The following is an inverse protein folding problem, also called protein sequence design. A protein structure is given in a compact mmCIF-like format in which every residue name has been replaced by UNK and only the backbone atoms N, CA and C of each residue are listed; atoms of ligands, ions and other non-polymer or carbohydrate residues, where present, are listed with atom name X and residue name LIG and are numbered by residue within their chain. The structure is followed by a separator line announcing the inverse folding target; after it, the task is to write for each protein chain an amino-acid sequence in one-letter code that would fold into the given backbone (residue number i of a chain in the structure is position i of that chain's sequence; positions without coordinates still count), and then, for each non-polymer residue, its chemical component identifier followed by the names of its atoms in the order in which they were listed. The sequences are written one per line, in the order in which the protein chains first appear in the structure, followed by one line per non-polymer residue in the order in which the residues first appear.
data_IF_127886003171
#
_entry.id   IF_127886003171
#
_cell.length_a   1.000
_cell.length_b   1.000
_cell.length_c   1.000
_cell.angle_alpha   90.00
_cell.angle_beta   90.00
_cell.angle_gamma   90.00
#
_symmetry.space_group_name_H-M   'P 1'
#
loop_
_entity.id
_entity.type
_entity.pdbx_description
1 polymer ?
#
# COMPACT_ATOMS: atom_id res chain seq x y z
N UNK A 1 35.65 48.37 -49.07
CA UNK A 1 35.42 47.83 -50.60
C UNK A 1 34.78 46.34 -49.73
N UNK A 2 33.36 45.84 -50.06
CA UNK A 2 32.93 45.20 -51.06
C UNK A 2 32.94 43.63 -50.85
N UNK A 3 32.50 43.02 -50.66
CA UNK A 3 32.28 41.82 -51.17
C UNK A 3 31.26 40.63 -49.74
N UNK A 4 30.14 40.94 -49.78
CA UNK A 4 29.21 40.33 -50.71
C UNK A 4 29.46 38.34 -51.41
N UNK A 5 28.53 37.59 -50.47
CA UNK A 5 28.08 36.20 -50.88
C UNK A 5 27.69 35.42 -49.54
N UNK A 6 25.95 35.64 -49.57
CA UNK A 6 25.43 34.83 -50.43
C UNK A 6 25.32 33.05 -50.16
N UNK A 7 24.04 32.76 -49.86
CA UNK A 7 24.25 31.37 -49.79
C UNK A 7 24.76 29.91 -49.12
N UNK A 8 23.75 29.25 -48.56
CA UNK A 8 22.41 28.89 -48.70
C UNK A 8 21.74 27.90 -47.40
N UNK A 9 19.94 28.04 -47.64
CA UNK A 9 19.22 27.19 -46.99
C UNK A 9 19.47 26.06 -47.21
N UNK A 10 19.52 25.55 -46.35
CA UNK A 10 19.01 23.79 -46.27
C UNK A 10 18.06 23.17 -45.39
N UNK A 11 16.80 23.84 -45.07
CA UNK A 11 15.65 23.43 -44.30
C UNK A 11 15.49 21.91 -44.37
N UNK A 12 16.15 20.85 -43.58
CA UNK A 12 15.89 19.36 -43.44
C UNK A 12 14.89 19.45 -42.26
N UNK A 13 13.35 19.53 -42.76
CA UNK A 13 12.22 18.98 -42.14
C UNK A 13 12.53 17.56 -41.71
N UNK A 14 13.05 17.14 -40.82
CA UNK A 14 12.95 15.80 -40.48
C UNK A 14 11.78 16.06 -39.54
N UNK A 15 10.69 15.38 -40.12
CA UNK A 15 9.38 15.05 -39.44
C UNK A 15 10.08 13.75 -38.56
N UNK A 16 10.88 13.81 -37.35
CA UNK A 16 10.54 12.09 -36.72
C UNK A 16 9.45 11.68 -36.11
N UNK A 17 8.76 11.08 -36.82
CA UNK A 17 7.47 10.22 -36.05
C UNK A 17 8.47 9.69 -34.66
N UNK A 18 8.09 10.35 -33.55
CA UNK A 18 8.54 9.36 -32.59
C UNK A 18 7.34 8.40 -31.90
N UNK A 19 7.74 7.38 -32.73
CA UNK A 19 6.91 6.18 -32.05
C UNK A 19 7.54 6.26 -30.31
N UNK A 20 6.45 6.43 -30.15
CA UNK A 20 6.85 6.65 -28.52
C UNK A 20 6.38 5.08 -27.82
N UNK A 21 7.49 4.37 -27.58
CA UNK A 21 7.02 2.82 -27.46
C UNK A 21 6.60 2.92 -25.86
N UNK A 22 5.40 2.60 -26.02
CA UNK A 22 4.97 2.36 -25.13
C UNK A 22 5.36 1.08 -24.08
N UNK A 23 6.58 0.85 -23.83
CA UNK A 23 7.23 -0.93 -23.67
C UNK A 23 7.02 -0.56 -21.62
N UNK A 24 5.77 -1.41 -21.33
CA UNK A 24 5.22 -1.58 -20.11
C UNK A 24 6.80 -1.13 -19.35
N UNK A 25 6.94 -0.46 -18.14
CA UNK A 25 7.92 -0.43 -17.67
C UNK A 25 8.41 -1.56 -16.53
N UNK A 26 9.83 -1.51 -16.56
CA UNK A 26 9.84 -3.14 -16.12
C UNK A 26 9.70 -2.81 -14.72
N UNK A 27 8.85 -4.75 -14.06
CA UNK A 27 8.08 -4.47 -13.01
C UNK A 27 9.29 -4.42 -12.10
N UNK A 28 9.12 -3.61 -10.91
CA UNK A 28 10.20 -3.81 -9.78
C UNK A 28 9.78 -5.18 -9.40
N UNK A 29 11.07 -5.41 -8.81
CA UNK A 29 10.65 -6.83 -8.09
C UNK A 29 10.45 -6.95 -7.00
N UNK A 30 10.53 -5.46 -5.99
CA UNK A 30 10.44 -5.35 -5.05
C UNK A 30 8.73 -5.03 -5.02
N UNK A 31 8.01 -4.37 -5.76
CA UNK A 31 6.34 -4.13 -5.58
C UNK A 31 6.08 -4.36 -5.42
N UNK A 32 4.86 -4.02 -4.26
CA UNK A 32 3.64 -4.88 -3.67
C UNK A 32 2.79 -4.33 -3.92
N UNK A 33 2.10 -3.24 -4.40
CA UNK A 33 0.76 -2.70 -4.50
C UNK A 33 -0.05 -2.74 -3.95
N UNK A 34 -0.70 -4.02 -4.27
CA UNK A 34 -1.53 -4.80 -3.81
C UNK A 34 -1.66 -5.44 -2.24
N UNK A 35 -0.61 -5.55 -1.51
CA UNK A 35 -0.35 -5.58 -0.50
C UNK A 35 -0.63 -4.41 0.43
N UNK A 36 0.47 -3.10 -0.16
CA UNK A 36 0.45 -2.09 0.41
C UNK A 36 -1.17 -1.46 0.54
N UNK A 37 -1.63 -1.70 -0.72
CA UNK A 37 -2.93 -0.91 -0.44
C UNK A 37 -4.10 -1.46 0.42
N UNK A 38 -3.83 -2.78 0.79
CA UNK A 38 -4.24 -3.43 1.65
C UNK A 38 -3.79 -3.30 3.05
N UNK A 39 -2.63 -3.47 3.18
CA UNK A 39 -2.12 -2.75 4.75
C UNK A 39 -2.55 -0.84 5.36
N UNK A 40 -2.74 -0.61 4.37
CA UNK A 40 -3.08 1.39 4.80
C UNK A 40 -4.83 1.11 4.76
N UNK A 41 -5.69 -0.20 4.23
CA UNK A 41 -6.86 0.17 4.28
C UNK A 41 -7.23 -0.71 5.94
N UNK A 42 -6.00 -1.65 6.48
CA UNK A 42 -6.44 -2.29 7.74
C UNK A 42 -6.07 -1.35 8.83
N UNK A 43 -5.25 -0.76 8.81
CA UNK A 43 -4.64 0.02 9.70
C UNK A 43 -5.74 1.45 9.86
N UNK A 44 -6.02 2.03 8.62
CA UNK A 44 -7.16 2.93 8.72
C UNK A 44 -8.84 2.37 9.25
N UNK A 45 -9.17 1.45 8.93
CA UNK A 45 -10.26 0.21 9.64
C UNK A 45 -9.74 0.34 11.30
N UNK A 46 -8.37 -0.03 11.44
CA UNK A 46 -8.40 -0.40 12.68
C UNK A 46 -8.21 1.53 13.82
N UNK A 47 -7.51 2.27 13.19
CA UNK A 47 -7.34 3.62 13.74
C UNK A 47 -9.06 4.66 13.70
N UNK A 48 -9.90 3.99 12.70
CA UNK A 48 -11.45 4.21 12.60
C UNK A 48 -12.12 3.56 14.32
N UNK A 49 -11.53 2.37 14.01
CA UNK A 49 -12.57 1.55 15.43
C UNK A 49 -12.32 2.01 15.87
N UNK A 50 -10.83 2.33 16.07
CA UNK A 50 -10.03 2.77 18.02
C UNK A 50 -11.22 4.66 18.23
N UNK A 51 -11.05 5.02 17.25
CA UNK A 51 -11.74 6.24 17.51
C UNK A 51 -13.56 6.68 17.93
N UNK A 52 -14.11 5.68 17.03
CA UNK A 52 -15.48 5.45 17.25
C UNK A 52 -15.52 4.66 18.16
N UNK A 53 -14.93 3.78 18.81
CA UNK A 53 -15.19 2.96 20.21
C UNK A 53 -15.79 1.75 19.92
N UNK A 54 -15.66 1.52 18.39
CA UNK A 54 -15.96 0.13 17.96
C UNK A 54 -15.36 -0.54 18.45
N UNK A 55 -13.98 -0.65 18.85
CA UNK A 55 -12.49 -1.45 19.22
C UNK A 55 -12.33 -0.80 21.20
N UNK A 56 -11.78 -1.41 21.75
CA UNK A 56 -11.46 -1.21 23.08
C UNK A 56 -9.88 -0.76 22.69
N UNK A 57 -9.78 -0.46 23.84
CA UNK A 57 -7.87 0.14 23.14
C UNK A 57 -7.18 -1.32 23.32
N UNK A 58 -7.58 -2.42 24.00
CA UNK A 58 -7.11 -3.88 23.61
C UNK A 58 -7.00 -4.28 22.96
N UNK A 59 -8.46 -4.15 21.95
CA UNK A 59 -8.63 -4.75 20.93
C UNK A 59 -7.56 -4.10 20.08
N UNK A 60 -7.92 -2.84 19.81
CA UNK A 60 -6.71 -1.92 18.59
C UNK A 60 -5.55 -2.22 18.65
N UNK A 61 -4.75 -2.57 20.12
CA UNK A 61 -3.34 -3.31 20.48
C UNK A 61 -3.27 -4.25 19.79
N UNK A 62 -4.15 -5.44 19.96
CA UNK A 62 -3.80 -6.52 19.50
C UNK A 62 -3.70 -6.89 18.12
N UNK A 63 -4.40 -5.68 17.16
CA UNK A 63 -4.43 -5.98 15.74
C UNK A 63 -3.45 -4.99 15.37
N UNK A 64 -2.94 -4.01 15.91
CA UNK A 64 -1.68 -3.63 15.67
C UNK A 64 -0.72 -4.35 15.48
N UNK A 65 -0.33 -5.33 16.67
CA UNK A 65 0.74 -6.51 16.61
C UNK A 65 0.47 -7.40 15.61
N UNK A 66 -0.98 -7.63 14.97
CA UNK A 66 -1.17 -8.14 13.67
C UNK A 66 -0.66 -7.33 12.64
N UNK A 67 -0.87 -6.47 12.68
CA UNK A 67 -0.19 -5.42 11.54
C UNK A 67 1.38 -5.68 11.40
N UNK A 68 1.74 -5.34 12.49
CA UNK A 68 2.77 -5.32 12.89
C UNK A 68 3.85 -6.87 12.41
N UNK A 69 3.55 -8.40 12.37
CA UNK A 69 4.13 -9.25 11.78
C UNK A 69 3.46 -9.33 10.88
N UNK A 70 2.99 -8.91 9.75
CA UNK A 70 2.64 -8.46 8.85
C UNK A 70 3.96 -7.48 7.78
N UNK A 71 3.87 -6.33 8.47
CA UNK A 71 5.38 -5.84 8.30
C UNK A 71 6.18 -6.39 8.11
N UNK A 72 6.46 -7.56 9.12
CA UNK A 72 8.01 -8.19 9.45
C UNK A 72 8.12 -8.77 8.67
N UNK A 73 7.23 -9.85 8.31
CA UNK A 73 7.01 -10.63 6.82
C UNK A 73 7.48 -9.95 5.52
N UNK A 74 6.92 -8.85 5.63
CA UNK A 74 6.79 -8.49 4.12
C UNK A 74 8.64 -7.76 4.19
N UNK A 75 9.15 -7.33 5.20
CA UNK A 75 10.56 -6.92 4.92
C UNK A 75 11.73 -8.00 5.04
N UNK A 76 10.99 -9.07 5.50
CA UNK A 76 11.72 -9.89 5.44
C UNK A 76 11.74 -10.67 4.17
N UNK A 77 10.73 -10.71 3.20
CA UNK A 77 10.25 -11.36 1.96
C UNK A 77 11.14 -10.16 0.87
N UNK A 78 11.28 -9.04 1.27
CA UNK A 78 12.03 -7.80 0.37
C UNK A 78 13.86 -8.24 0.39
N UNK A 79 14.13 -8.79 1.91
CA UNK A 79 15.48 -8.75 2.46
C UNK A 79 16.70 -9.27 1.09
N UNK A 80 16.38 -10.15 0.14
CA UNK A 80 16.92 -10.86 -0.76
C UNK A 80 16.76 -9.98 -1.90
N UNK A 81 15.82 -8.81 -2.02
CA UNK A 81 15.91 -7.85 -3.42
C UNK A 81 15.01 -8.45 -3.89
N UNK A 82 14.15 -9.57 -3.28
CA UNK A 82 12.94 -9.61 -5.13
C UNK A 82 12.09 -10.72 -3.86
N UNK A 83 10.55 -10.49 -3.92
CA UNK A 83 9.62 -10.62 -3.20
C UNK A 83 8.89 -11.93 -4.25
N UNK A 84 9.38 -12.84 -4.51
CA UNK A 84 8.97 -14.37 -4.78
C UNK A 84 7.03 -14.49 -4.95
N UNK A 85 7.14 -15.20 -5.69
CA UNK A 85 5.25 -15.25 -5.45
C UNK A 85 4.24 -16.30 -4.46
N UNK A 86 5.85 -17.30 -3.82
CA UNK A 86 5.25 -17.61 -2.61
C UNK A 86 5.30 -16.88 -1.45
N UNK A 87 6.24 -16.16 -1.12
CA UNK A 87 6.19 -14.91 0.01
C UNK A 87 4.55 -14.23 -0.45
N UNK A 88 4.30 -13.05 -1.55
CA UNK A 88 3.22 -12.56 -2.02
C UNK A 88 2.06 -13.54 -1.43
N UNK A 89 1.68 -14.68 -1.67
CA UNK A 89 1.02 -15.52 -1.09
C UNK A 89 0.92 -15.69 0.42
N UNK A 90 2.06 -15.85 0.85
CA UNK A 90 1.81 -15.72 2.36
C UNK A 90 1.95 -14.36 3.26
N UNK A 91 2.09 -13.45 2.80
CA UNK A 91 1.90 -12.25 3.28
C UNK A 91 -0.11 -12.08 2.72
N UNK A 92 -0.15 -12.35 1.39
CA UNK A 92 -1.84 -12.18 1.26
C UNK A 92 -2.39 -12.63 2.10
N UNK A 93 -2.16 -14.12 2.56
CA UNK A 93 -2.73 -15.00 3.85
C UNK A 93 -3.26 -14.33 4.83
N UNK A 94 -1.79 -14.03 5.33
CA UNK A 94 -1.94 -13.25 6.76
C UNK A 94 -2.73 -11.44 6.67
N UNK A 95 -2.35 -11.16 5.83
CA UNK A 95 -3.52 -9.59 5.51
C UNK A 95 -4.67 -10.13 5.50
N UNK A 96 -5.70 -11.53 5.20
CA UNK A 96 -6.64 -12.10 5.09
C UNK A 96 -6.78 -12.34 6.40
N UNK A 97 -6.19 -13.08 7.09
CA UNK A 97 -6.79 -13.40 8.39
C UNK A 97 -6.88 -12.10 9.40
N UNK A 98 -5.66 -11.51 9.01
CA UNK A 98 -5.99 -10.05 10.03
C UNK A 98 -7.14 -9.07 9.47
N UNK A 99 -7.65 -8.96 8.39
CA UNK A 99 -8.59 -8.40 8.11
C UNK A 99 -10.36 -8.79 8.49
N UNK A 100 -10.24 -10.53 8.67
CA UNK A 100 -10.90 -11.22 9.54
C UNK A 100 -11.32 -10.80 10.50
N UNK A 101 -10.15 -10.79 11.34
CA UNK A 101 -10.17 -10.04 13.04
C UNK A 101 -10.17 -9.16 12.90
N UNK A 102 -10.05 -8.14 12.24
CA UNK A 102 -10.40 -6.35 12.13
C UNK A 102 -11.81 -6.40 12.06
N UNK A 103 -12.92 -7.29 11.19
CA UNK A 103 -14.41 -6.94 11.08
C UNK A 103 -14.70 -7.60 12.23
N UNK A 104 -14.38 -9.04 12.72
CA UNK A 104 -14.74 -9.75 13.89
C UNK A 104 -14.97 -8.98 15.39
N UNK A 105 -13.77 -8.12 15.13
CA UNK A 105 -13.67 -7.07 16.74
C UNK A 105 -14.54 -5.94 16.80
N UNK A 106 -14.21 -5.30 15.22
CA UNK A 106 -15.50 -4.29 15.19
C UNK A 106 -16.96 -4.48 14.99
N UNK A 107 -17.47 -5.61 15.15
CA UNK A 107 -18.73 -5.67 15.14
C UNK A 107 -18.82 -7.09 15.92
N UNK A 108 -18.14 -7.21 17.30
CA UNK A 108 -18.26 -7.63 18.16
C UNK A 108 -19.29 -7.20 19.38
N UNK A 109 -19.82 -7.40 20.71
CA UNK A 109 -20.35 -6.55 21.78
C UNK A 109 -19.74 -6.05 22.54
N UNK A 110 -18.35 -5.59 22.04
CA UNK A 110 -17.30 -5.00 23.34
C UNK A 110 -17.23 -3.63 22.55
N UNK A 111 -17.61 -2.83 23.08
CA UNK A 111 -17.35 -1.24 22.62
C UNK A 111 -17.00 -0.50 24.00
N UNK A 112 -16.64 0.52 23.64
CA UNK A 112 -15.67 1.32 24.33
C UNK A 112 -16.13 2.71 24.13
N UNK A 113 -17.23 3.18 24.31
CA UNK A 113 -18.26 4.13 23.56
C UNK A 113 -17.56 5.54 24.43
N UNK A 114 -16.96 5.37 25.47
CA UNK A 114 -15.96 6.80 26.46
C UNK A 114 -14.87 6.52 26.57
N UNK A 115 -14.22 5.78 25.52
CA UNK A 115 -12.74 5.91 25.69
C UNK A 115 -11.64 5.51 26.90
N UNK A 116 -12.74 5.25 28.14
CA UNK A 116 -11.98 4.39 29.17
C UNK A 116 -10.99 3.28 29.49
N UNK A 117 -11.01 2.81 27.66
CA UNK A 117 -10.55 1.54 27.50
C UNK A 117 -10.51 0.06 28.45
N UNK A 118 -12.42 0.38 28.46
CA UNK A 118 -12.68 -0.94 29.53
C UNK A 118 -14.02 -1.11 28.26
N UNK A 119 -14.55 -1.79 28.58
CA UNK A 119 -15.41 -2.61 27.19
C UNK A 119 -17.38 -2.10 28.00
N UNK A 120 -18.10 -1.36 27.84
CA UNK A 120 -19.42 -0.77 27.73
C UNK A 120 -20.36 -1.88 27.72
N UNK A 121 -21.61 -1.57 28.23
CA UNK A 121 -22.09 -2.53 27.99
C UNK A 121 -23.51 -1.53 27.16
N UNK A 122 -23.49 -2.50 25.80
CA UNK A 122 -24.41 -1.70 25.31
C UNK A 122 -25.63 -2.14 25.65
N UNK A 123 -26.88 -1.07 26.24
CA UNK A 123 -28.23 -1.14 26.50
C UNK A 123 -28.74 -1.71 25.39
#
# INVERSE_FOLDING_TARGET
MKCRAFFATATFLFAGVTFAQNAPAPKDPLATPSIDKREANQEKRIAEGATTGALTAREARRLNRGEARIDKAQDHAEADGKVTRHERKQISNMQRAESKAIHLQKHDRQVDLNHDGKRDRKG
#
